data_IF_202671591093
#
_entry.id   IF_202671591093
#
_cell.length_a   1.000
_cell.length_b   1.000
_cell.length_c   1.000
_cell.angle_alpha   90.00
_cell.angle_beta   90.00
_cell.angle_gamma   90.00
#
_symmetry.space_group_name_H-M   'P 1'
#
loop_
_entity.id
_entity.type
_entity.pdbx_description
1 polymer ?
#
# COMPACT_ATOMS: atom_id res chain seq x y z
N UNK A 1 22.68 -19.69 3.96
CA UNK A 1 22.32 -18.84 4.06
C UNK A 1 20.80 -19.25 5.39
N UNK A 2 20.41 -17.89 5.82
CA UNK A 2 19.37 -18.53 6.95
C UNK A 2 17.74 -18.67 6.01
N UNK A 3 16.66 -19.29 6.44
CA UNK A 3 15.54 -18.93 6.02
C UNK A 3 15.07 -17.84 5.61
N UNK A 4 13.75 -17.60 5.45
CA UNK A 4 12.94 -16.67 4.51
C UNK A 4 11.73 -16.67 5.77
N UNK A 5 10.98 -15.98 6.28
CA UNK A 5 10.18 -15.96 7.02
C UNK A 5 9.10 -14.73 7.24
N UNK A 6 9.57 -13.91 6.64
CA UNK A 6 8.74 -12.54 5.82
C UNK A 6 9.23 -12.12 4.51
N UNK A 7 8.40 -11.83 3.62
CA UNK A 7 8.42 -11.08 2.74
C UNK A 7 7.66 -9.16 2.99
N UNK A 8 7.67 -8.32 2.83
CA UNK A 8 7.20 -7.00 2.53
C UNK A 8 7.40 -6.43 1.18
N UNK A 9 6.19 -6.91 0.43
CA UNK A 9 6.29 -5.87 -0.73
C UNK A 9 5.80 -4.25 -0.31
N UNK A 10 6.04 -3.27 -0.28
CA UNK A 10 6.45 -2.14 -0.07
C UNK A 10 6.61 -1.10 -1.31
N UNK A 11 7.27 -1.66 -2.38
CA UNK A 11 7.34 -0.78 -3.98
C UNK A 11 6.61 -0.42 -4.57
N UNK A 12 6.36 1.09 -5.35
CA UNK A 12 5.23 1.19 -5.80
C UNK A 12 5.53 3.12 -6.04
N UNK A 13 5.37 3.27 -7.51
CA UNK A 13 5.30 4.59 -7.95
C UNK A 13 4.24 4.56 -8.48
N UNK A 14 3.16 5.44 -9.39
CA UNK A 14 2.30 5.28 -9.98
C UNK A 14 1.90 7.18 -10.03
N UNK A 15 1.37 7.34 -11.53
CA UNK A 15 1.52 8.57 -12.18
C UNK A 15 0.13 9.02 -11.35
N UNK A 16 -0.14 10.32 -11.31
CA UNK A 16 -1.15 10.75 -11.07
C UNK A 16 -1.86 12.21 -12.67
N UNK A 17 -2.54 12.75 -12.39
CA UNK A 17 -3.09 13.51 -13.90
C UNK A 17 -4.76 12.87 -14.02
N UNK A 18 -4.92 14.13 -15.31
CA UNK A 18 -6.01 13.90 -15.48
C UNK A 18 -6.22 12.37 -16.83
N UNK A 19 -7.29 12.08 -16.70
CA UNK A 19 -7.06 10.77 -17.14
C UNK A 19 -7.36 10.58 -19.21
N UNK A 20 -7.38 11.35 -19.23
CA UNK A 20 -7.47 11.89 -21.35
C UNK A 20 -6.02 12.47 -21.33
N UNK A 21 -5.49 12.62 -20.18
CA UNK A 21 -3.45 13.28 -20.58
C UNK A 21 -3.09 12.18 -20.46
N UNK A 22 -3.36 11.09 -19.31
CA UNK A 22 -2.19 9.62 -19.03
C UNK A 22 -2.41 9.27 -20.37
N UNK A 23 -1.07 8.54 -20.93
CA UNK A 23 -0.80 7.35 -21.86
C UNK A 23 -0.89 6.31 -21.21
N UNK A 24 -1.27 5.51 -22.47
CA UNK A 24 -0.83 3.97 -22.16
C UNK A 24 0.38 3.45 -21.43
N UNK A 25 1.49 3.91 -22.06
CA UNK A 25 2.84 3.49 -21.41
C UNK A 25 2.91 3.98 -19.80
N UNK A 26 1.95 4.68 -19.21
CA UNK A 26 2.06 5.88 -17.96
C UNK A 26 0.87 4.39 -16.85
N UNK A 27 -0.16 3.46 -17.80
CA UNK A 27 -0.59 2.46 -17.26
C UNK A 27 0.02 1.03 -16.67
N UNK A 28 0.84 0.93 -18.11
CA UNK A 28 1.91 -0.04 -18.32
C UNK A 28 2.76 0.04 -16.69
N UNK A 29 3.39 0.74 -17.34
CA UNK A 29 4.47 1.54 -15.99
C UNK A 29 4.04 1.74 -14.14
N UNK A 30 3.07 2.30 -14.28
CA UNK A 30 2.06 1.75 -12.85
C UNK A 30 1.75 0.38 -12.34
N UNK A 31 1.59 -0.56 -13.31
CA UNK A 31 1.40 -1.67 -12.89
C UNK A 31 2.74 -2.92 -12.97
N UNK A 32 3.51 -2.07 -13.53
CA UNK A 32 4.77 -3.17 -13.87
C UNK A 32 5.59 -2.93 -12.62
N UNK A 33 6.11 -2.12 -11.93
CA UNK A 33 6.72 -2.21 -10.30
C UNK A 33 6.07 -2.37 -9.39
N UNK A 34 4.65 -2.18 -9.03
CA UNK A 34 3.91 -2.13 -8.18
C UNK A 34 3.02 -3.82 -8.02
N UNK A 35 2.34 -3.68 -9.20
CA UNK A 35 1.50 -5.39 -9.50
C UNK A 35 2.95 -6.23 -9.88
N UNK A 36 2.92 -6.47 -10.93
CA UNK A 36 3.99 -7.03 -11.27
C UNK A 36 5.34 -7.47 -10.52
N UNK A 37 5.91 -6.60 -9.87
CA UNK A 37 7.02 -6.41 -9.19
C UNK A 37 6.32 -7.28 -7.40
N UNK A 38 5.38 -7.22 -7.39
CA UNK A 38 5.27 -7.72 -6.24
C UNK A 38 4.64 -9.30 -6.65
N UNK A 39 4.45 -9.61 -7.78
CA UNK A 39 3.88 -10.88 -7.79
C UNK A 39 5.09 -12.08 -8.34
N UNK A 40 6.14 -11.28 -9.22
CA UNK A 40 7.40 -11.45 -9.12
C UNK A 40 7.91 -11.62 -7.95
N UNK A 41 8.14 -10.69 -7.35
CA UNK A 41 9.03 -11.32 -5.37
C UNK A 41 8.13 -12.31 -4.85
N UNK A 42 6.69 -12.60 -4.65
CA UNK A 42 6.03 -13.22 -3.90
C UNK A 42 6.10 -14.80 -4.08
N UNK A 43 6.49 -14.77 -5.66
CA UNK A 43 6.91 -15.79 -6.50
C UNK A 43 8.10 -16.51 -6.27
N UNK A 44 8.88 -16.00 -6.58
CA UNK A 44 10.05 -16.27 -5.98
C UNK A 44 10.32 -16.79 -4.76
N UNK A 45 10.02 -15.79 -3.28
CA UNK A 45 10.25 -16.00 -2.20
C UNK A 45 8.91 -17.03 -1.41
N UNK A 46 7.94 -17.59 -2.11
CA UNK A 46 7.18 -18.47 -1.95
C UNK A 46 7.69 -19.96 -1.59
N UNK A 47 8.48 -20.70 -2.40
CA UNK A 47 9.08 -21.51 -1.85
C UNK A 47 9.84 -21.57 -0.19
N UNK A 48 10.42 -20.31 -0.29
CA UNK A 48 11.52 -20.64 1.17
C UNK A 48 10.23 -20.20 2.37
N UNK A 49 9.48 -19.35 1.64
CA UNK A 49 8.35 -18.69 3.37
C UNK A 49 7.63 -20.30 3.22
N UNK A 50 7.22 -21.47 2.30
CA UNK A 50 6.49 -22.65 2.69
C UNK A 50 7.58 -23.02 3.32
N UNK A 51 9.11 -23.43 3.47
CA UNK A 51 9.61 -24.10 4.11
C UNK A 51 10.54 -24.09 5.30
N UNK A 52 10.25 -22.49 5.60
CA UNK A 52 10.34 -21.91 7.29
C UNK A 52 9.16 -22.55 8.43
N UNK A 53 7.75 -22.49 7.90
CA UNK A 53 7.09 -23.11 8.24
C UNK A 53 6.40 -21.69 9.24
N UNK A 54 6.65 -20.46 8.91
CA UNK A 54 5.87 -19.71 9.75
C UNK A 54 6.24 -18.58 8.80
N UNK A 55 6.19 -18.96 7.35
CA UNK A 55 6.09 -17.79 6.50
C UNK A 55 5.11 -16.58 6.20
N UNK A 56 5.42 -15.58 6.04
CA UNK A 56 4.67 -14.64 5.93
C UNK A 56 5.08 -13.53 4.61
N UNK A 57 3.86 -13.15 4.03
CA UNK A 57 3.91 -12.48 3.05
C UNK A 57 2.89 -10.63 3.41
N UNK A 58 3.27 -9.79 3.50
CA UNK A 58 2.53 -8.19 3.98
C UNK A 58 2.70 -7.72 2.26
N UNK A 59 1.71 -7.05 1.82
CA UNK A 59 1.76 -6.23 1.07
C UNK A 59 1.33 -4.65 1.09
N UNK A 60 2.02 -3.56 0.81
CA UNK A 60 2.18 -2.56 0.99
C UNK A 60 1.24 -2.38 0.20
N UNK A 61 -0.29 -1.46 0.21
CA UNK A 61 -1.50 -1.59 -1.12
C UNK A 61 -1.33 0.57 -0.97
N UNK A 62 -2.41 0.65 -0.46
CA UNK A 62 -3.07 2.19 -0.20
C UNK A 62 -4.33 2.50 -0.32
N UNK A 63 -4.88 2.71 0.42
CA UNK A 63 -6.68 3.19 0.42
C UNK A 63 -7.11 3.58 -0.70
N UNK A 64 -6.40 4.01 -1.86
CA UNK A 64 -6.92 4.21 -3.18
C UNK A 64 -8.03 3.27 -3.78
N UNK A 65 -7.35 1.50 -3.13
CA UNK A 65 -8.19 0.41 -4.03
C UNK A 65 -9.42 0.74 -3.06
N UNK A 66 -9.84 1.24 -2.47
CA UNK A 66 -11.25 1.28 -1.58
C UNK A 66 -11.87 2.62 -2.14
N UNK A 67 -10.85 3.82 -2.11
CA UNK A 67 -11.46 5.33 -2.02
C UNK A 67 -11.25 5.72 -3.64
N UNK A 68 -11.41 5.36 -4.97
CA UNK A 68 -10.83 5.67 -5.88
C UNK A 68 -10.96 7.36 -6.32
N UNK A 69 -10.09 8.03 -6.83
CA UNK A 69 -10.34 9.57 -7.16
C UNK A 69 -10.28 9.43 -8.67
N UNK A 70 -10.94 10.63 -9.49
CA UNK A 70 -9.94 10.48 -11.16
C UNK A 70 -9.06 10.51 -11.34
N UNK A 71 -8.49 11.78 -10.44
CA UNK A 71 -6.93 11.94 -10.75
C UNK A 71 -6.11 10.85 -10.05
N UNK A 72 -6.19 9.79 -10.18
CA UNK A 72 -5.42 8.60 -9.62
C UNK A 72 -5.80 7.54 -9.92
N UNK A 73 -6.66 7.72 -11.38
CA UNK A 73 -7.03 6.00 -12.10
C UNK A 73 -6.21 5.21 -12.10
N UNK A 74 -4.94 5.14 -12.39
CA UNK A 74 -3.80 4.49 -12.09
C UNK A 74 -3.64 3.79 -11.17
N UNK A 75 -3.24 4.50 -9.75
CA UNK A 75 -2.91 4.08 -8.11
C UNK A 75 -4.32 3.33 -7.69
N UNK A 76 -5.38 3.63 -7.98
CA UNK A 76 -6.77 2.99 -7.83
C UNK A 76 -6.44 1.49 -8.16
N UNK A 77 -6.40 1.62 -9.70
CA UNK A 77 -6.24 0.25 -10.49
C UNK A 77 -5.25 -0.65 -9.58
N UNK A 78 -4.06 0.02 -9.98
CA UNK A 78 -3.31 -1.14 -9.07
C UNK A 78 -3.75 -1.31 -7.98
N UNK A 79 -4.00 -0.44 -7.39
CA UNK A 79 -4.36 -0.94 -5.55
C UNK A 79 -5.48 -2.18 -5.36
N UNK A 80 -6.05 -1.98 -6.33
CA UNK A 80 -7.47 -3.03 -6.29
C UNK A 80 -6.74 -4.53 -7.02
N UNK A 81 -6.12 -4.37 -7.57
CA UNK A 81 -5.81 -5.80 -8.24
C UNK A 81 -4.90 -6.14 -7.61
N UNK A 82 -3.72 -5.87 -6.58
CA UNK A 82 -2.93 -6.01 -5.82
C UNK A 82 -3.76 -6.76 -4.13
N UNK A 83 -4.73 -5.79 -3.92
CA UNK A 83 -5.64 -6.15 -3.26
C UNK A 83 -6.51 -7.70 -3.22
N UNK A 84 -7.18 -8.22 -4.52
CA UNK A 84 -7.39 -9.07 -4.73
C UNK A 84 -5.88 -10.54 -5.06
N UNK A 85 -5.33 -10.00 -5.46
CA UNK A 85 -3.75 -10.66 -5.57
C UNK A 85 -3.41 -11.33 -3.97
N UNK A 86 -3.79 -10.34 -3.07
CA UNK A 86 -3.35 -11.02 -1.72
C UNK A 86 -4.25 -11.78 -1.23
N UNK A 87 -5.68 -11.68 -1.33
CA UNK A 87 -6.65 -12.42 -1.23
C UNK A 87 -6.54 -14.41 -2.13
N UNK A 88 -6.29 -13.73 -3.07
CA UNK A 88 -5.61 -15.03 -4.14
C UNK A 88 -4.90 -16.04 -3.56
N UNK A 89 -3.85 -15.50 -2.71
CA UNK A 89 -2.83 -15.74 -2.21
C UNK A 89 -2.88 -15.96 -0.67
N UNK A 90 -3.71 -15.32 0.07
CA UNK A 90 -4.21 -15.76 1.31
C UNK A 90 -4.87 -17.28 1.18
N UNK A 91 -6.13 -17.06 -0.26
CA UNK A 91 -6.82 -18.97 0.09
C UNK A 91 -5.28 -19.79 0.01
N UNK A 92 -4.71 -19.61 -1.22
CA UNK A 92 -3.31 -20.71 -1.76
C UNK A 92 -2.90 -21.18 -0.29
N UNK A 93 -2.11 -19.77 0.39
CA UNK A 93 -1.59 -19.93 1.88
C UNK A 93 -2.09 -20.67 2.63
N UNK A 94 -3.13 -20.80 2.63
CA UNK A 94 -3.75 -21.59 3.87
C UNK A 94 -3.26 -23.21 3.86
N UNK A 95 -3.35 -23.52 2.55
CA UNK A 95 -2.99 -25.01 2.51
C UNK A 95 -1.71 -25.51 2.88
N UNK A 96 -0.11 -24.41 2.40
CA UNK A 96 1.03 -24.14 2.43
C UNK A 96 1.58 -23.44 3.63
N UNK A 97 0.61 -23.44 4.74
CA UNK A 97 0.75 -22.29 5.90
C UNK A 97 2.11 -21.19 5.49
N UNK A 98 1.59 -20.56 4.93
CA UNK A 98 2.19 -19.19 4.37
C UNK A 98 1.15 -17.97 4.57
N UNK A 99 0.99 -17.51 5.16
CA UNK A 99 0.13 -16.38 5.65
C UNK A 99 0.26 -15.12 4.52
N UNK A 100 -0.55 -14.24 4.34
CA UNK A 100 -0.28 -13.53 3.25
C UNK A 100 -1.93 -12.30 3.77
N UNK A 101 -1.21 -11.23 3.75
CA UNK A 101 -2.09 -10.11 4.35
C UNK A 101 -1.69 -8.67 3.81
N UNK A 102 -2.63 -7.44 3.52
CA UNK A 102 -2.13 -6.39 3.36
C UNK A 102 -2.42 -5.08 4.62
N UNK A 103 -1.73 -4.15 4.54
CA UNK A 103 -1.77 -2.54 4.70
C UNK A 103 -2.42 -2.06 3.26
N UNK A 104 -3.33 -0.83 3.95
CA UNK A 104 -3.97 0.17 2.89
C UNK A 104 -3.32 1.50 4.07
N UNK A 105 -2.59 1.63 3.96
CA UNK A 105 -1.92 3.31 4.00
C UNK A 105 -2.87 4.36 3.48
N UNK A 106 -3.01 5.45 4.66
CA UNK A 106 -3.47 6.48 3.98
C UNK A 106 -1.79 7.79 3.24
N UNK A 107 -2.44 8.84 4.07
CA UNK A 107 -1.01 9.80 3.34
C UNK A 107 0.00 9.57 4.41
N UNK A 108 1.08 9.15 3.78
CA UNK A 108 2.27 8.98 4.79
C UNK A 108 3.31 9.92 4.67
N UNK A 109 4.05 10.55 5.91
CA UNK A 109 5.39 11.60 5.84
C UNK A 109 6.03 11.12 5.46
N UNK A 110 6.05 11.02 4.06
CA UNK A 110 7.72 10.72 3.24
C UNK A 110 8.06 12.21 2.64
N UNK A 111 9.40 11.54 1.66
CA UNK A 111 10.08 12.70 0.92
C UNK A 111 8.86 13.12 -0.32
N UNK A 112 7.72 12.07 -0.96
CA UNK A 112 6.84 12.22 -1.73
C UNK A 112 5.49 13.36 -1.31
N UNK A 113 5.16 12.76 0.06
CA UNK A 113 3.99 13.82 0.69
C UNK A 113 4.68 15.04 0.91
N UNK A 114 6.14 15.04 1.39
CA UNK A 114 6.95 16.67 1.64
C UNK A 114 6.86 17.05 0.23
N UNK A 115 6.69 17.21 -1.23
CA UNK A 115 6.97 17.31 -2.33
C UNK A 115 5.71 17.81 -2.15
N UNK A 116 5.10 17.11 -2.73
CA UNK A 116 3.31 17.20 -2.96
C UNK A 116 2.74 18.57 -1.99
N UNK A 117 3.08 18.47 -1.00
CA UNK A 117 2.49 19.87 0.27
C UNK A 117 3.50 21.12 -0.39
N UNK A 118 4.28 21.14 -1.00
CA UNK A 118 5.01 22.26 -1.34
C UNK A 118 4.62 22.97 -2.74
N UNK A 119 4.00 21.82 -3.69
CA UNK A 119 3.47 21.92 -4.80
C UNK A 119 1.71 22.27 -4.07
N UNK A 120 1.27 21.92 -3.86
CA UNK A 120 -0.05 22.46 -3.23
C UNK A 120 0.28 24.08 -2.45
N UNK A 121 0.99 24.16 -1.91
CA UNK A 121 1.24 25.35 -1.50
C UNK A 121 1.43 26.70 -2.49
N UNK A 122 2.46 25.92 -3.20
CA UNK A 122 2.28 26.87 -4.65
C UNK A 122 1.13 26.94 -5.63
N UNK A 123 0.64 25.92 -5.67
CA UNK A 123 -0.88 26.29 -6.77
C UNK A 123 -1.82 27.36 -6.11
N UNK A 124 -1.72 27.46 -4.51
CA UNK A 124 -2.57 27.85 -4.05
C UNK A 124 -2.52 29.16 -3.36
N UNK A 125 -0.84 29.37 -3.80
CA UNK A 125 -0.22 30.64 -3.05
C UNK A 125 -0.42 31.25 -1.45
N UNK A 126 -0.14 30.29 -0.51
CA UNK A 126 0.09 29.82 0.84
C UNK A 126 1.22 29.11 1.18
N UNK A 127 1.40 29.71 2.80
CA UNK A 127 2.37 28.80 3.18
C UNK A 127 2.30 27.36 3.17
N UNK A 128 3.17 26.35 3.38
CA UNK A 128 3.57 24.99 3.53
C UNK A 128 2.32 24.51 4.69
N UNK A 129 2.29 24.66 5.54
CA UNK A 129 1.77 25.30 7.43
C UNK A 129 0.59 24.90 6.60
N UNK A 130 0.05 25.99 5.69
CA UNK A 130 -1.50 26.42 5.79
C UNK A 130 -1.84 25.10 4.38
N UNK A 131 -1.14 24.66 3.51
CA UNK A 131 -1.37 23.63 2.42
C UNK A 131 -1.51 22.42 3.31
N UNK A 132 -0.57 22.31 4.35
CA UNK A 132 -1.08 20.35 4.94
C UNK A 132 -1.83 20.69 5.64
N UNK A 133 -2.16 21.00 6.46
CA UNK A 133 -3.40 21.98 7.10
C UNK A 133 -4.82 21.55 5.95
N UNK A 134 -4.64 22.32 4.96
CA UNK A 134 -5.86 21.85 3.93
C UNK A 134 -5.95 20.22 3.83
N UNK A 135 -4.96 20.22 3.20
CA UNK A 135 -4.42 18.69 2.87
C UNK A 135 -5.26 17.62 3.88
N UNK A 136 -5.10 17.80 5.06
CA UNK A 136 -5.52 16.94 6.13
C UNK A 136 -6.76 16.98 6.38
N UNK A 137 -7.55 18.33 6.27
CA UNK A 137 -9.01 18.22 6.49
C UNK A 137 -9.71 17.94 4.80
N UNK A 138 -9.15 18.05 3.98
CA UNK A 138 -9.89 17.32 2.46
C UNK A 138 -9.83 15.82 2.92
N UNK A 139 -8.75 15.77 2.89
CA UNK A 139 -8.25 13.63 3.04
C UNK A 139 -9.04 13.51 3.96
N UNK A 140 -9.61 14.27 5.07
CA UNK A 140 -10.45 13.92 6.62
C UNK A 140 -9.48 12.71 7.06
N UNK A 141 -8.40 13.00 7.50
CA UNK A 141 -7.38 12.84 8.37
C UNK A 141 -7.57 13.37 9.93
N UNK A 142 -7.26 12.54 10.53
CA UNK A 142 -6.59 13.26 12.13
C UNK A 142 -5.43 14.06 11.65
N UNK A 143 -4.42 13.13 11.53
CA UNK A 143 -3.05 13.60 10.90
C UNK A 143 -2.88 13.34 10.06
N UNK A 144 -1.57 13.62 9.40
CA UNK A 144 -1.02 12.47 8.43
C UNK A 144 0.16 11.50 9.07
N UNK A 145 0.30 10.13 8.86
CA UNK A 145 0.74 8.93 9.30
C UNK A 145 2.48 8.69 9.14
N UNK A 146 3.16 8.19 10.06
CA UNK A 146 4.35 8.21 9.76
C UNK A 146 4.97 7.07 9.63
N UNK A 147 5.47 6.88 8.69
CA UNK A 147 6.75 5.08 8.20
C UNK A 147 6.90 4.41 9.47
N UNK A 148 7.14 4.67 10.39
CA UNK A 148 7.12 4.09 12.22
C UNK A 148 6.25 3.02 11.68
N UNK A 149 5.29 4.05 11.69
CA UNK A 149 3.56 3.51 12.21
C UNK A 149 3.14 2.36 11.15
N UNK A 150 3.98 2.10 9.88
CA UNK A 150 3.56 0.90 9.11
C UNK A 150 4.19 0.15 9.31
N UNK A 151 5.70 0.33 9.50
CA UNK A 151 6.60 -0.53 10.23
C UNK A 151 6.29 -1.54 11.17
N UNK A 152 5.64 -0.38 12.11
CA UNK A 152 5.03 -1.52 13.33
C UNK A 152 3.73 -2.15 13.37
N UNK A 153 2.89 -1.96 12.28
CA UNK A 153 2.01 -2.42 11.88
C UNK A 153 2.17 -4.28 11.58
N UNK A 154 3.59 -4.06 10.69
CA UNK A 154 3.74 -5.36 10.08
C UNK A 154 4.40 -5.63 11.02
N UNK A 155 5.08 -5.35 11.92
CA UNK A 155 5.50 -6.46 13.30
C UNK A 155 4.48 -6.77 13.68
N UNK A 156 3.11 -6.10 14.52
CA UNK A 156 2.40 -6.85 15.21
C UNK A 156 2.36 -8.03 14.08
N UNK A 157 1.74 -7.36 12.62
CA UNK A 157 1.04 -9.11 11.95
C UNK A 157 1.90 -9.63 11.49
N UNK A 158 3.31 -10.20 11.94
CA UNK A 158 4.22 -10.96 11.86
C UNK A 158 4.43 -11.49 13.25
N UNK A 159 4.20 -11.12 14.29
CA UNK A 159 4.09 -11.44 15.61
C UNK A 159 3.31 -12.65 15.77
N UNK A 160 3.14 -13.28 17.14
CA UNK A 160 2.69 -13.99 17.82
C UNK A 160 1.32 -13.48 18.06
N UNK A 161 0.99 -12.26 17.99
CA UNK A 161 -0.69 -11.49 18.41
C UNK A 161 -0.86 -11.55 17.16
N UNK A 162 -0.45 -11.27 16.26
CA UNK A 162 -0.92 -10.79 14.72
C UNK A 162 -0.92 -12.36 13.92
N UNK A 163 -1.05 -13.57 14.58
CA UNK A 163 -0.98 -14.95 14.09
C UNK A 163 -2.00 -15.68 13.46
N UNK A 164 -2.66 -15.17 13.60
CA UNK A 164 -4.43 -15.54 13.33
C UNK A 164 -4.88 -14.53 12.29
N UNK A 165 -4.23 -13.27 11.59
CA UNK A 165 -4.54 -12.69 10.74
C UNK A 165 -3.84 -13.16 9.49
N UNK A 166 -4.66 -13.33 8.78
CA UNK A 166 -4.58 -14.54 7.64
C UNK A 166 -5.69 -13.75 6.27
N UNK A 167 -5.65 -13.22 4.77
CA UNK A 167 -6.47 -12.52 4.20
C UNK A 167 -6.59 -11.29 4.47
N UNK A 168 -6.23 -10.78 5.71
CA UNK A 168 -6.48 -9.69 6.42
C UNK A 168 -6.24 -8.27 5.16
N UNK A 169 -7.17 -7.41 5.40
CA UNK A 169 -6.63 -5.67 5.38
C UNK A 169 -6.25 -4.81 5.51
N UNK A 170 -5.60 -4.39 5.98
CA UNK A 170 -6.35 -3.40 7.64
C UNK A 170 -5.76 -2.03 6.74
N UNK A 171 -7.25 -1.20 7.11
CA UNK A 171 -6.90 0.23 6.84
C UNK A 171 -6.10 0.98 7.66
N UNK A 172 -4.89 1.50 7.85
CA UNK A 172 -3.96 2.83 8.68
C UNK A 172 -3.66 3.82 8.22
N UNK A 173 -5.11 4.68 7.64
CA UNK A 173 -5.22 6.17 7.09
C UNK A 173 -6.13 6.86 7.96
N UNK A 174 -5.48 7.02 9.41
CA UNK A 174 -6.52 8.04 9.79
C UNK A 174 -8.04 8.67 9.92
N UNK A 175 -8.74 7.29 9.54
CA UNK A 175 -9.73 7.52 8.71
C UNK A 175 -10.44 8.12 8.35
N UNK A 176 -9.24 8.29 7.18
CA UNK A 176 -9.91 8.80 5.44
C UNK A 176 -10.69 7.95 5.05
N UNK A 177 -10.78 6.50 4.94
CA UNK A 177 -12.00 5.21 4.04
C UNK A 177 -13.21 5.36 5.36
N UNK A 178 -14.05 5.62 4.21
CA UNK A 178 -15.77 5.71 4.94
C UNK A 178 -16.52 4.17 4.68
N UNK A 179 -15.63 3.46 3.93
CA UNK A 179 -16.24 2.46 3.29
C UNK A 179 -16.40 0.90 4.61
N UNK A 180 -17.59 -0.14 4.32
CA UNK A 180 -17.04 -0.56 5.13
C UNK A 180 -16.84 -2.08 3.99
#
# INVERSE_FOLDING_TARGET
MGGLDLLVNCAGATKRGDFFALSHEDFLDGFALKFHGAVAMTRAAWPRLRESGAGHVVNIIGAAARTPSADFAIGGAVNSALENFTKAMADRGRAEKVRVNAIHPGPIETERLTRRIAEVAAEMGVGEAEARARMINDQRVVRFGRPHEVAELVAFMDSAAGAFLHGAVIELDGGATKGL
#
